data_IF_498344955938
#
_entry.id   IF_498344955938
#
_cell.length_a   1.000
_cell.length_b   1.000
_cell.length_c   1.000
_cell.angle_alpha   90.00
_cell.angle_beta   90.00
_cell.angle_gamma   90.00
#
_symmetry.space_group_name_H-M   'P 1'
#
loop_
_entity.id
_entity.type
_entity.pdbx_description
1 polymer ?
#
# COMPACT_ATOMS: atom_id res chain seq x y z
N UNK A 1 -60.38 1.15 -51.37
CA UNK A 1 -60.30 1.92 -49.77
C UNK A 1 -59.45 1.42 -49.17
N UNK A 2 -57.87 2.58 -48.44
CA UNK A 2 -58.48 3.77 -48.59
C UNK A 2 -57.37 4.60 -47.84
N UNK A 3 -56.87 5.69 -48.12
CA UNK A 3 -55.99 6.36 -47.74
C UNK A 3 -56.16 6.60 -46.26
N UNK A 4 -54.84 6.58 -45.17
CA UNK A 4 -54.15 7.39 -44.64
C UNK A 4 -53.45 6.91 -43.52
N UNK A 5 -52.55 7.57 -43.73
CA UNK A 5 -50.63 7.87 -42.56
C UNK A 5 -49.62 8.50 -43.06
N UNK A 6 -49.84 9.26 -43.81
CA UNK A 6 -48.94 10.12 -44.72
C UNK A 6 -48.82 11.17 -43.74
N UNK A 7 -49.45 11.57 -42.39
CA UNK A 7 -49.03 13.06 -41.62
C UNK A 7 -48.13 12.99 -40.53
N UNK A 8 -48.34 11.82 -39.66
CA UNK A 8 -47.18 11.73 -38.44
C UNK A 8 -45.83 11.77 -38.43
N UNK A 9 -45.27 11.34 -40.19
CA UNK A 9 -43.67 11.78 -40.15
C UNK A 9 -42.94 13.34 -39.91
N UNK A 10 -44.02 14.05 -40.71
CA UNK A 10 -44.18 15.67 -40.67
C UNK A 10 -44.17 16.64 -40.12
N UNK A 11 -44.83 16.12 -39.21
CA UNK A 11 -44.59 17.07 -37.30
C UNK A 11 -43.29 17.23 -36.89
N UNK A 12 -42.65 15.59 -36.64
CA UNK A 12 -41.72 15.35 -35.98
C UNK A 12 -40.45 16.42 -36.68
N UNK A 13 -40.52 16.14 -37.96
CA UNK A 13 -39.11 17.16 -38.80
C UNK A 13 -38.95 18.58 -38.62
N UNK A 14 -40.22 18.96 -38.33
CA UNK A 14 -40.76 20.38 -38.25
C UNK A 14 -40.08 21.31 -36.60
N UNK A 15 -40.32 20.06 -35.91
CA UNK A 15 -39.73 20.69 -34.58
C UNK A 15 -38.16 20.22 -34.41
N UNK A 16 -37.42 19.97 -35.42
CA UNK A 16 -35.65 19.77 -35.09
C UNK A 16 -35.32 21.10 -36.13
N UNK A 17 -35.80 21.79 -36.86
CA UNK A 17 -35.17 22.88 -37.62
C UNK A 17 -35.86 24.60 -36.87
N UNK A 18 -36.74 24.14 -35.60
CA UNK A 18 -36.89 25.31 -35.42
C UNK A 18 -36.06 25.87 -34.06
N UNK A 19 -35.34 25.24 -33.52
CA UNK A 19 -34.65 25.77 -32.43
C UNK A 19 -32.71 25.82 -33.11
N UNK A 20 -32.83 25.38 -34.10
CA UNK A 20 -31.25 26.25 -34.33
C UNK A 20 -31.61 27.64 -35.31
N UNK A 21 -32.21 28.15 -35.05
CA UNK A 21 -32.36 30.00 -35.44
C UNK A 21 -32.31 31.18 -34.55
N UNK A 22 -31.94 30.90 -33.41
CA UNK A 22 -31.94 32.05 -32.17
C UNK A 22 -30.08 31.63 -31.71
N UNK A 23 -29.55 31.55 -32.25
CA UNK A 23 -27.23 31.60 -32.16
C UNK A 23 -26.88 32.07 -33.33
N UNK A 24 -27.25 33.44 -34.02
CA UNK A 24 -26.51 34.34 -35.02
C UNK A 24 -27.25 35.59 -34.75
N UNK A 25 -27.38 36.27 -34.00
CA UNK A 25 -27.58 37.85 -33.78
C UNK A 25 -27.35 37.77 -32.34
N UNK A 26 -25.78 38.39 -32.40
CA UNK A 26 -25.05 38.51 -30.53
C UNK A 26 -23.45 38.86 -30.84
N UNK A 27 -22.83 39.08 -31.69
CA UNK A 27 -21.53 39.58 -31.92
C UNK A 27 -21.50 41.37 -32.04
N UNK A 28 -21.87 41.81 -30.76
CA UNK A 28 -21.04 43.39 -30.91
C UNK A 28 -21.36 43.83 -29.16
N UNK A 29 -19.83 44.10 -28.87
CA UNK A 29 -19.53 44.74 -27.42
C UNK A 29 -20.25 44.17 -26.19
N UNK A 30 -19.03 43.29 -25.68
CA UNK A 30 -18.77 43.14 -24.40
C UNK A 30 -17.78 43.17 -24.29
N UNK A 31 -16.82 43.10 -25.10
CA UNK A 31 -15.06 43.36 -25.14
C UNK A 31 -14.28 45.09 -24.78
N UNK A 32 -15.13 46.02 -24.28
CA UNK A 32 -15.16 47.44 -24.49
C UNK A 32 -15.29 47.77 -22.67
N UNK A 33 -15.50 46.59 -21.51
CA UNK A 33 -15.95 47.04 -20.42
C UNK A 33 -15.06 46.40 -19.18
N UNK A 34 -13.71 46.04 -19.76
CA UNK A 34 -12.31 45.75 -19.22
C UNK A 34 -11.45 46.23 -19.50
N UNK A 35 -10.75 47.10 -18.99
CA UNK A 35 -9.41 47.61 -19.45
C UNK A 35 -8.90 46.88 -18.52
N UNK A 36 -7.69 45.99 -19.11
CA UNK A 36 -6.82 45.35 -17.99
C UNK A 36 -6.16 45.60 -16.86
N UNK A 37 -5.93 45.44 -15.85
CA UNK A 37 -5.20 46.04 -14.78
C UNK A 37 -3.70 46.35 -15.48
N UNK A 38 -3.58 47.73 -14.63
CA UNK A 38 -2.23 48.04 -15.27
C UNK A 38 -0.99 46.83 -14.82
N UNK A 39 -0.26 46.49 -16.10
CA UNK A 39 0.37 45.80 -15.48
C UNK A 39 1.59 45.93 -14.66
N UNK A 40 1.58 44.94 -13.43
CA UNK A 40 2.21 45.09 -12.60
C UNK A 40 3.61 44.93 -13.22
N UNK A 41 4.65 45.54 -12.34
CA UNK A 41 5.72 45.50 -12.76
C UNK A 41 6.57 44.23 -12.59
N UNK A 42 6.97 43.68 -14.42
CA UNK A 42 6.90 42.15 -14.18
C UNK A 42 8.18 41.76 -13.41
N UNK A 43 8.37 41.50 -12.28
CA UNK A 43 9.00 40.79 -11.34
C UNK A 43 9.90 39.82 -12.31
N UNK A 44 11.32 40.26 -12.66
CA UNK A 44 12.10 39.12 -13.30
C UNK A 44 11.64 37.92 -12.80
N UNK A 45 10.84 36.71 -13.64
CA UNK A 45 10.75 35.56 -13.08
C UNK A 45 12.24 35.47 -12.80
N UNK A 46 13.08 34.90 -11.22
CA UNK A 46 14.05 34.59 -10.91
C UNK A 46 14.59 33.00 -12.23
N UNK A 47 16.05 33.32 -12.45
CA UNK A 47 16.55 32.11 -12.81
C UNK A 47 16.18 30.72 -12.01
N UNK A 48 15.55 29.67 -13.65
CA UNK A 48 15.12 27.55 -13.21
C UNK A 48 16.47 27.90 -11.77
N UNK A 49 15.93 28.06 -10.58
CA UNK A 49 16.53 27.55 -9.29
C UNK A 49 17.08 26.28 -9.48
N UNK A 50 18.54 26.39 -9.23
CA UNK A 50 19.24 24.98 -9.26
C UNK A 50 18.82 24.42 -8.14
N UNK A 51 18.49 22.93 -8.24
CA UNK A 51 18.10 22.26 -7.10
C UNK A 51 19.27 22.35 -5.92
N UNK A 52 18.79 22.55 -4.80
CA UNK A 52 19.28 22.49 -3.34
C UNK A 52 20.23 21.61 -3.38
N UNK A 53 21.14 21.26 -2.42
CA UNK A 53 22.26 20.50 -2.25
C UNK A 53 21.59 19.31 -2.04
N UNK A 54 20.26 19.77 -0.61
CA UNK A 54 19.50 18.92 -0.02
C UNK A 54 18.36 18.32 -0.97
N UNK A 55 17.69 18.88 -1.76
CA UNK A 55 16.88 18.46 -3.36
C UNK A 55 17.92 17.47 -3.96
N UNK A 56 18.93 17.76 -4.41
CA UNK A 56 19.66 16.89 -4.96
C UNK A 56 19.88 15.05 -4.19
N UNK A 57 20.24 15.50 -2.81
CA UNK A 57 20.42 14.06 -2.30
C UNK A 57 19.52 13.21 -2.15
N UNK A 58 18.19 13.89 -1.82
CA UNK A 58 16.50 13.63 -2.53
C UNK A 58 16.19 12.46 -3.25
N UNK A 59 17.21 13.17 -5.12
CA UNK A 59 16.67 13.14 -6.00
C UNK A 59 17.65 10.99 -5.93
N UNK A 60 18.75 11.55 -5.90
CA UNK A 60 19.84 10.35 -5.66
C UNK A 60 19.19 9.32 -4.32
N UNK A 61 18.81 9.91 -3.33
CA UNK A 61 18.23 8.45 -2.31
C UNK A 61 17.01 8.18 -2.81
N UNK A 62 16.25 8.25 -3.98
CA UNK A 62 14.86 7.81 -4.40
C UNK A 62 15.29 7.10 -6.02
N UNK A 63 16.13 7.83 -6.27
CA UNK A 63 17.05 6.93 -7.24
C UNK A 63 17.81 5.05 -6.38
N UNK A 64 18.29 5.44 -5.40
CA UNK A 64 19.03 3.89 -5.21
C UNK A 64 17.74 3.63 -4.04
N UNK A 65 16.79 4.19 -4.28
CA UNK A 65 15.99 2.84 -3.71
C UNK A 65 15.04 2.38 -4.93
N UNK A 66 15.06 3.10 -6.25
CA UNK A 66 14.23 2.54 -7.16
C UNK A 66 15.15 1.16 -7.03
N UNK A 67 16.37 0.92 -7.00
CA UNK A 67 17.56 0.11 -7.34
C UNK A 67 17.48 -0.90 -6.03
N UNK A 68 16.58 -0.80 -5.72
CA UNK A 68 16.73 -1.93 -4.23
C UNK A 68 17.95 -1.57 -2.98
N UNK A 69 18.83 -0.52 -3.50
CA UNK A 69 19.91 -0.28 -2.57
C UNK A 69 19.41 0.53 -1.07
N UNK A 70 18.73 0.35 -0.27
CA UNK A 70 18.22 0.58 0.87
C UNK A 70 19.02 1.52 1.85
N UNK A 71 20.37 0.73 2.06
CA UNK A 71 21.10 1.37 3.06
C UNK A 71 21.81 2.62 2.20
N UNK A 72 21.72 2.73 0.99
CA UNK A 72 22.30 3.77 0.40
C UNK A 72 21.93 4.96 0.20
N UNK A 73 20.60 4.76 -0.05
CA UNK A 73 19.03 5.66 -0.14
C UNK A 73 19.05 5.51 1.17
N UNK A 74 19.36 5.71 2.22
CA UNK A 74 18.99 5.92 4.25
C UNK A 74 20.61 6.99 4.39
N UNK A 75 21.70 6.38 3.41
CA UNK A 75 22.80 7.40 3.87
C UNK A 75 22.43 8.91 3.11
N UNK A 76 22.06 8.84 1.80
CA UNK A 76 21.88 9.63 1.24
C UNK A 76 20.05 10.81 2.09
N UNK A 77 19.07 10.03 2.56
CA UNK A 77 18.23 10.95 2.95
C UNK A 77 18.85 11.73 4.28
N UNK A 78 19.93 10.72 4.71
CA UNK A 78 20.79 11.87 6.16
C UNK A 78 21.65 12.99 5.71
N UNK A 79 22.09 12.89 4.54
CA UNK A 79 22.57 13.84 4.08
C UNK A 79 21.84 15.11 3.76
N UNK A 80 20.45 14.66 3.33
CA UNK A 80 19.42 15.71 2.67
C UNK A 80 18.76 16.70 3.84
N UNK A 81 18.63 15.34 4.71
CA UNK A 81 18.39 16.11 6.27
C UNK A 81 19.43 17.10 6.92
N UNK A 82 21.06 16.51 7.61
CA UNK A 82 21.84 16.93 7.24
C UNK A 82 21.89 18.69 6.90
N UNK A 83 21.43 18.70 5.51
CA UNK A 83 21.48 20.19 4.70
C UNK A 83 20.67 20.80 4.77
N UNK A 84 18.89 20.56 5.31
CA UNK A 84 17.85 21.13 5.21
C UNK A 84 17.81 21.64 6.59
N UNK A 85 17.83 20.73 7.31
CA UNK A 85 17.65 20.92 8.89
C UNK A 85 16.77 21.31 9.37
N UNK A 86 15.83 21.65 9.94
CA UNK A 86 14.26 21.89 9.99
C UNK A 86 13.21 22.53 8.93
N UNK A 87 13.98 22.77 7.77
CA UNK A 87 13.22 23.50 6.54
C UNK A 87 13.05 22.20 5.54
N UNK A 88 12.58 22.33 4.60
CA UNK A 88 11.70 21.71 3.81
C UNK A 88 13.32 21.56 2.87
N UNK A 89 13.72 20.47 2.32
CA UNK A 89 12.78 19.18 2.16
C UNK A 89 13.22 18.24 3.08
N UNK A 90 13.78 18.74 4.38
CA UNK A 90 14.15 17.74 5.78
C UNK A 90 12.93 17.07 5.81
N UNK A 91 11.88 17.45 5.61
CA UNK A 91 10.29 16.97 6.01
C UNK A 91 10.84 15.64 5.05
N UNK A 92 10.47 15.83 4.35
CA UNK A 92 10.73 14.67 2.66
C UNK A 92 11.94 13.79 3.73
N UNK A 93 13.48 13.60 3.47
CA UNK A 93 14.11 13.08 4.12
C UNK A 93 13.37 12.19 4.91
N UNK A 94 13.12 12.94 6.60
CA UNK A 94 12.48 12.15 7.48
C UNK A 94 11.22 11.08 6.72
N UNK A 95 10.42 11.58 6.20
CA UNK A 95 9.64 10.90 5.58
C UNK A 95 10.03 9.75 4.79
N UNK A 96 10.72 10.08 3.79
CA UNK A 96 11.28 8.60 3.12
C UNK A 96 12.09 7.82 3.87
N UNK A 97 13.14 8.22 4.57
CA UNK A 97 13.24 7.36 6.27
C UNK A 97 12.17 6.34 6.47
N UNK A 98 11.18 7.21 6.90
CA UNK A 98 9.81 6.40 7.39
C UNK A 98 9.84 5.50 6.83
N UNK A 99 9.31 5.85 5.36
CA UNK A 99 9.09 4.74 4.35
C UNK A 99 10.09 3.30 4.26
N UNK A 100 11.16 3.95 4.16
CA UNK A 100 12.35 2.75 3.82
C UNK A 100 12.65 1.67 5.01
N UNK A 101 12.23 2.20 6.34
CA UNK A 101 12.25 1.37 7.38
C UNK A 101 11.03 0.35 7.43
N UNK A 102 9.93 1.28 6.99
CA UNK A 102 8.54 0.13 6.84
C UNK A 102 8.63 -0.61 5.33
N UNK A 103 9.67 -0.45 4.52
CA UNK A 103 9.47 -1.01 3.42
C UNK A 103 10.19 -2.81 3.79
N UNK A 104 9.03 -3.80 3.12
CA UNK A 104 9.13 -5.16 3.30
C UNK A 104 10.25 -6.28 2.42
N UNK A 105 10.69 -5.30 1.53
CA UNK A 105 11.69 -6.22 0.82
C UNK A 105 13.26 -4.94 1.47
N UNK A 106 13.33 -4.71 2.18
CA UNK A 106 14.36 -4.18 3.29
C UNK A 106 14.49 -4.87 4.02
N UNK A 107 15.85 -5.48 4.04
CA UNK A 107 16.13 -6.61 5.10
C UNK A 107 16.67 -6.02 6.24
N UNK A 108 16.91 -4.41 6.19
CA UNK A 108 16.76 -3.95 7.70
C UNK A 108 15.48 -3.08 7.88
N UNK A 109 14.40 -3.96 7.54
CA UNK A 109 13.05 -3.31 7.97
C UNK A 109 12.96 -3.28 9.60
N UNK A 110 12.23 -2.56 9.62
CA UNK A 110 12.06 -1.50 11.39
C UNK A 110 10.95 -0.95 11.47
N UNK A 111 9.66 -1.36 12.12
CA UNK A 111 8.80 -0.81 12.47
C UNK A 111 8.52 0.40 13.27
N UNK A 112 9.58 0.23 14.25
CA UNK A 112 9.93 1.21 15.44
C UNK A 112 10.90 2.15 14.77
N UNK A 113 12.02 1.80 14.05
CA UNK A 113 12.56 3.05 13.47
C UNK A 113 11.59 3.93 12.74
N UNK A 114 10.98 3.18 11.61
CA UNK A 114 9.65 3.88 10.95
C UNK A 114 8.92 4.86 11.58
N UNK A 115 8.56 4.17 12.55
CA UNK A 115 7.36 5.33 13.64
C UNK A 115 8.52 6.24 14.43
N UNK A 116 9.60 6.05 14.63
CA UNK A 116 10.51 7.11 15.37
C UNK A 116 10.77 8.52 14.11
N UNK A 117 11.26 8.35 12.88
CA UNK A 117 11.43 8.94 11.76
C UNK A 117 9.63 9.91 11.18
N UNK A 118 8.96 9.11 11.29
CA UNK A 118 7.25 9.90 11.04
C UNK A 118 6.90 10.24 12.31
N UNK A 119 7.24 9.99 13.83
CA UNK A 119 6.99 11.20 14.27
C UNK A 119 8.03 12.45 14.72
N UNK A 120 9.30 12.51 14.43
CA UNK A 120 10.05 13.96 13.93
C UNK A 120 9.14 14.63 13.11
N UNK A 121 8.92 14.58 11.79
CA UNK A 121 7.78 14.66 10.94
C UNK A 121 6.86 15.97 11.50
N UNK A 122 6.00 15.20 12.58
CA UNK A 122 4.80 15.49 13.29
C UNK A 122 5.31 16.80 14.42
N UNK A 123 6.84 16.88 14.54
CA UNK A 123 7.48 17.24 16.02
C UNK A 123 8.10 18.73 15.56
N UNK A 124 9.19 18.08 14.64
CA UNK A 124 10.19 19.50 13.76
C UNK A 124 9.49 20.05 12.28
N UNK A 125 8.24 19.53 12.03
CA UNK A 125 7.89 19.92 10.51
C UNK A 125 6.11 20.15 10.96
N UNK A 126 6.09 20.60 12.39
CA UNK A 126 4.47 20.52 12.26
C UNK A 126 3.78 21.12 11.16
N UNK A 127 4.18 22.31 10.28
CA UNK A 127 3.26 22.78 8.96
C UNK A 127 3.99 22.28 7.58
N UNK A 128 4.29 21.05 7.31
CA UNK A 128 4.74 20.22 6.09
C UNK A 128 3.41 19.66 6.03
N UNK A 129 3.21 19.85 4.53
CA UNK A 129 2.29 19.20 3.91
C UNK A 129 1.86 17.40 3.74
N UNK A 130 3.09 17.32 4.25
CA UNK A 130 3.25 15.60 4.43
C UNK A 130 2.81 15.02 6.03
N UNK A 131 2.47 15.73 6.62
CA UNK A 131 1.59 15.67 8.26
C UNK A 131 0.53 14.65 8.42
N UNK A 132 0.01 14.63 7.12
CA UNK A 132 -1.86 14.00 7.26
C UNK A 132 -1.14 12.29 6.78
N UNK A 133 -0.77 12.56 5.73
CA UNK A 133 -0.48 11.58 5.32
C UNK A 133 1.39 10.58 6.22
N UNK A 134 1.68 11.24 6.85
CA UNK A 134 2.48 10.64 8.00
C UNK A 134 1.80 10.29 9.37
N UNK A 135 0.40 11.12 9.21
CA UNK A 135 -0.45 10.00 10.37
C UNK A 135 -0.88 9.07 9.79
N UNK A 136 -1.41 8.41 8.61
CA UNK A 136 -2.12 7.75 8.00
C UNK A 136 -0.72 6.40 8.47
N UNK A 137 0.15 6.61 8.34
CA UNK A 137 1.46 5.62 8.29
C UNK A 137 1.82 5.15 9.41
N UNK A 138 1.62 6.43 10.69
CA UNK A 138 1.99 6.02 11.86
C UNK A 138 0.76 5.03 12.41
N UNK A 139 -0.71 5.37 12.70
CA UNK A 139 -1.38 4.36 12.71
C UNK A 139 -2.12 3.36 12.09
N UNK A 140 -1.35 3.01 10.72
CA UNK A 140 -1.26 1.69 10.26
C UNK A 140 0.07 0.74 10.79
N UNK A 141 1.21 1.15 11.72
CA UNK A 141 2.29 0.93 11.71
C UNK A 141 1.83 0.21 13.36
N UNK A 142 1.23 1.44 14.04
CA UNK A 142 0.99 1.11 15.54
C UNK A 142 -0.26 -0.09 15.38
N UNK A 143 -1.37 -0.20 14.60
CA UNK A 143 -1.88 -1.11 14.06
C UNK A 143 -1.35 -2.72 14.19
N UNK A 144 -0.37 -2.28 13.20
CA UNK A 144 0.15 -3.53 12.74
C UNK A 144 1.14 -4.11 14.07
N UNK A 145 1.44 -3.12 14.42
CA UNK A 145 2.12 -3.55 16.14
C UNK A 145 1.53 -4.30 17.28
N UNK A 146 0.21 -3.71 17.43
CA UNK A 146 -0.63 -4.79 18.40
C UNK A 146 -1.47 -5.80 17.51
N UNK A 147 -1.47 -6.19 16.30
CA UNK A 147 -1.87 -7.45 15.87
C UNK A 147 -0.62 -8.34 16.01
N UNK A 148 0.47 -8.16 16.07
CA UNK A 148 1.67 -8.85 16.03
C UNK A 148 1.69 -9.23 17.48
N UNK A 149 1.65 -8.39 18.71
CA UNK A 149 1.52 -8.28 19.74
C UNK A 149 0.09 -9.59 20.39
N UNK A 150 -0.65 -9.34 19.92
CA UNK A 150 -1.70 -10.00 19.82
C UNK A 150 -1.81 -11.19 19.32
N UNK A 151 -1.35 -11.53 17.84
CA UNK A 151 -0.33 -12.83 17.44
C UNK A 151 0.39 -13.60 18.49
N UNK A 152 1.11 -13.35 18.89
CA UNK A 152 2.15 -13.46 19.91
C UNK A 152 1.39 -14.15 21.23
N UNK A 153 0.75 -13.48 21.68
CA UNK A 153 -0.16 -14.16 22.74
C UNK A 153 -0.63 -15.21 22.70
N UNK A 154 -1.49 -15.13 21.62
CA UNK A 154 -2.11 -16.42 20.97
C UNK A 154 -1.63 -17.55 21.05
N UNK A 155 -0.26 -17.38 19.99
CA UNK A 155 0.41 -18.70 20.11
C UNK A 155 1.04 -18.98 21.47
N UNK A 156 1.40 -18.24 22.28
CA UNK A 156 1.56 -18.77 23.35
C UNK A 156 0.75 -19.20 24.90
N UNK A 157 -1.04 -19.04 24.43
CA UNK A 157 -1.77 -19.69 25.21
C UNK A 157 -1.41 -21.16 25.35
N UNK A 158 -1.51 -21.83 26.07
CA UNK A 158 -1.69 -23.32 25.87
C UNK A 158 -2.93 -23.56 25.57
N UNK A 159 -2.60 -24.20 24.27
CA UNK A 159 -4.10 -25.17 23.05
C UNK A 159 -4.40 -26.40 24.13
N UNK A 160 -5.35 -27.09 24.36
CA UNK A 160 -6.04 -28.12 24.50
C UNK A 160 -5.88 -29.15 23.57
N UNK A 161 -4.86 -29.99 23.64
CA UNK A 161 -4.24 -31.26 23.05
C UNK A 161 -5.16 -32.32 22.82
N UNK A 162 -6.34 -32.21 22.86
CA UNK A 162 -7.41 -33.58 22.73
C UNK A 162 -7.24 -34.16 21.64
N UNK A 163 -6.74 -33.59 20.37
CA UNK A 163 -6.32 -34.29 19.24
C UNK A 163 -5.19 -35.18 18.88
N UNK A 164 -4.03 -35.14 19.96
CA UNK A 164 -2.99 -35.80 20.12
C UNK A 164 -3.05 -37.50 19.60
N UNK A 165 -3.87 -37.75 19.82
CA UNK A 165 -3.91 -39.60 19.72
C UNK A 165 -4.18 -40.05 18.11
N UNK A 166 -4.98 -38.66 16.97
CA UNK A 166 -5.05 -39.66 15.60
C UNK A 166 -4.85 -38.98 14.48
N UNK A 167 -3.97 -38.11 14.67
CA UNK A 167 -3.35 -37.81 13.55
C UNK A 167 -2.01 -38.31 13.40
N UNK A 168 -1.17 -39.76 13.13
CA UNK A 168 0.13 -40.18 13.57
C UNK A 168 1.33 -39.79 12.79
N UNK A 169 2.39 -39.13 13.29
CA UNK A 169 3.13 -38.62 13.18
C UNK A 169 3.38 -37.04 11.95
N UNK A 170 2.62 -37.09 11.05
CA UNK A 170 2.34 -35.89 10.02
C UNK A 170 2.59 -34.99 10.71
N UNK A 171 1.71 -34.23 11.51
CA UNK A 171 1.50 -32.35 12.04
C UNK A 171 2.95 -32.53 13.01
N UNK A 172 3.34 -33.57 13.43
CA UNK A 172 4.41 -33.17 14.69
C UNK A 172 6.07 -33.38 13.01
N UNK A 173 5.75 -34.16 11.97
CA UNK A 173 6.80 -33.84 11.27
C UNK A 173 7.04 -32.84 10.46
N UNK A 174 5.63 -32.06 10.44
CA UNK A 174 5.29 -30.55 9.75
C UNK A 174 5.94 -29.47 10.14
N UNK A 175 5.45 -29.74 11.41
CA UNK A 175 5.90 -28.48 12.36
C UNK A 175 7.55 -28.68 12.66
N UNK A 176 8.51 -29.88 12.65
CA UNK A 176 9.89 -30.48 12.46
C UNK A 176 10.37 -29.43 11.17
N UNK A 177 10.16 -29.89 10.22
CA UNK A 177 10.40 -29.43 8.96
C UNK A 177 10.58 -28.02 8.76
N UNK A 178 9.17 -27.89 9.74
CA UNK A 178 9.18 -25.55 9.36
C UNK A 178 10.33 -25.53 10.46
N UNK A 179 10.51 -25.54 11.41
CA UNK A 179 11.64 -25.17 12.41
C UNK A 179 13.03 -25.66 11.84
N UNK A 180 13.16 -26.48 11.29
CA UNK A 180 14.80 -26.85 10.28
C UNK A 180 14.32 -26.02 9.71
N UNK A 181 13.76 -24.94 8.85
CA UNK A 181 13.61 -24.14 7.70
C UNK A 181 13.31 -25.07 6.24
N UNK A 182 13.76 -26.08 6.26
CA UNK A 182 12.41 -26.73 5.50
C UNK A 182 11.05 -26.92 5.18
N UNK A 183 10.61 -25.57 4.42
CA UNK A 183 9.30 -25.10 4.09
C UNK A 183 8.71 -26.07 3.68
N UNK A 184 9.22 -26.62 2.18
CA UNK A 184 8.47 -27.40 1.36
C UNK A 184 8.20 -29.03 1.86
N UNK A 185 9.07 -29.01 2.41
CA UNK A 185 9.04 -30.54 3.28
C UNK A 185 7.45 -30.32 4.47
N UNK A 186 7.32 -28.89 4.80
CA UNK A 186 6.38 -29.07 5.75
C UNK A 186 5.36 -28.82 4.70
N UNK A 187 5.28 -27.85 4.09
CA UNK A 187 4.41 -27.78 3.50
C UNK A 187 3.43 -29.27 2.53
N UNK A 188 4.32 -29.82 1.90
CA UNK A 188 3.72 -31.57 1.60
C UNK A 188 3.66 -32.52 2.99
N UNK A 189 3.97 -32.42 3.90
CA UNK A 189 2.89 -33.32 5.13
C UNK A 189 1.98 -32.28 5.78
N UNK A 190 1.94 -31.10 5.81
CA UNK A 190 0.07 -30.72 5.78
C UNK A 190 -0.43 -31.09 4.66
N UNK A 191 -0.15 -31.07 3.25
CA UNK A 191 -0.94 -31.46 2.29
C UNK A 191 -1.30 -32.72 2.65
N UNK A 192 -0.21 -33.72 2.98
CA UNK A 192 -0.85 -35.29 3.06
C UNK A 192 -2.00 -35.07 4.80
N UNK A 193 -2.31 -34.54 5.57
CA UNK A 193 -2.88 -34.53 6.26
C UNK A 193 -4.05 -34.02 5.88
N UNK A 194 -4.23 -32.87 4.78
CA UNK A 194 -5.60 -32.73 4.48
C UNK A 194 -6.30 -33.95 3.09
N UNK A 195 -5.15 -34.85 2.68
CA UNK A 195 -5.63 -35.52 1.85
C UNK A 195 -6.12 -37.22 3.00
N UNK A 196 -6.06 -37.52 4.17
CA UNK A 196 -6.37 -38.26 4.94
C UNK A 196 -8.27 -38.11 4.80
N UNK A 197 -8.63 -39.11 5.08
CA UNK A 197 -9.94 -39.42 4.97
C UNK A 197 -10.44 -39.48 6.73
N UNK A 198 -11.31 -39.30 7.42
CA UNK A 198 -11.79 -39.21 8.99
C UNK A 198 -12.10 -38.19 9.65
N UNK A 199 -13.24 -38.01 10.47
CA UNK A 199 -13.41 -37.37 11.08
C UNK A 199 -12.74 -36.81 12.37
N UNK A 200 -11.61 -37.16 12.29
CA UNK A 200 -10.84 -37.14 13.49
C UNK A 200 -9.09 -36.42 13.37
N UNK A 201 -9.22 -36.34 11.49
CA UNK A 201 -8.34 -35.71 11.03
C UNK A 201 -8.20 -34.22 11.66
N UNK A 202 -7.35 -33.55 11.94
CA UNK A 202 -7.01 -32.19 12.21
C UNK A 202 -6.97 -31.29 11.27
N UNK A 203 -7.59 -30.93 10.36
CA UNK A 203 -7.56 -30.08 8.81
C UNK A 203 -7.51 -28.95 9.27
N UNK A 204 -8.12 -28.49 10.65
CA UNK A 204 -8.21 -26.82 11.03
C UNK A 204 -6.57 -26.90 10.97
N UNK A 205 -5.48 -27.45 11.82
CA UNK A 205 -4.28 -27.10 11.86
C UNK A 205 -3.51 -27.13 10.96
N UNK A 206 -3.41 -28.23 10.02
CA UNK A 206 -3.18 -28.73 8.80
C UNK A 206 -3.54 -26.87 8.02
N UNK A 207 -4.46 -26.44 7.53
CA UNK A 207 -5.21 -25.66 6.86
C UNK A 207 -4.24 -24.49 8.01
N UNK A 208 -4.07 -24.17 9.15
CA UNK A 208 -3.65 -22.87 9.80
C UNK A 208 -2.11 -22.78 9.41
N UNK A 209 -0.84 -24.06 9.49
CA UNK A 209 0.43 -24.33 9.35
C UNK A 209 0.14 -24.11 7.74
N UNK A 210 -0.45 -23.98 7.09
CA UNK A 210 -0.09 -24.16 5.39
C UNK A 210 0.05 -22.30 5.60
N UNK A 211 -1.14 -21.36 5.96
CA UNK A 211 -0.81 -19.90 6.43
C UNK A 211 0.11 -19.20 6.92
N UNK A 212 0.64 -20.07 7.75
CA UNK A 212 1.72 -19.72 8.48
C UNK A 212 3.40 -20.26 7.81
N UNK A 213 2.81 -20.86 6.82
CA UNK A 213 4.44 -21.42 5.92
C UNK A 213 4.36 -20.63 4.76
N UNK A 214 3.42 -20.19 4.17
CA UNK A 214 3.65 -19.24 3.31
C UNK A 214 3.47 -17.65 3.78
N UNK A 215 3.09 -17.20 4.97
CA UNK A 215 3.45 -15.93 5.30
C UNK A 215 4.66 -15.56 5.77
N UNK A 216 5.61 -16.65 6.32
CA UNK A 216 7.19 -16.71 6.58
C UNK A 216 7.88 -16.32 5.80
N UNK A 217 8.17 -15.24 6.47
CA UNK A 217 9.45 -13.99 5.68
C UNK A 217 10.44 -14.70 5.38
N UNK A 218 11.08 -15.88 5.58
CA UNK A 218 11.95 -16.50 5.36
C UNK A 218 11.68 -17.91 4.15
N UNK A 219 10.84 -17.98 4.11
CA UNK A 219 10.23 -18.90 3.10
C UNK A 219 10.60 -17.95 1.94
N UNK A 220 11.56 -19.17 0.23
CA UNK A 220 11.55 -18.79 -0.38
C UNK A 220 10.38 -18.25 -1.55
N UNK A 221 9.88 -19.61 -1.10
CA UNK A 221 7.91 -19.46 -1.91
C UNK A 221 6.97 -19.09 -1.48
N UNK A 222 7.59 -18.05 -0.10
CA UNK A 222 6.32 -17.66 0.38
C UNK A 222 5.05 -16.37 -0.69
N UNK A 223 3.87 -16.72 -0.09
CA UNK A 223 3.02 -16.27 -1.06
C UNK A 223 1.69 -15.69 -0.05
N UNK A 224 1.72 -14.81 0.29
CA UNK A 224 0.56 -13.81 1.11
C UNK A 224 -0.67 -13.75 0.56
N UNK A 225 -1.10 -14.01 -0.45
CA UNK A 225 -2.38 -15.01 -1.19
C UNK A 225 -2.59 -16.41 -0.99
N UNK A 226 -1.92 -17.08 -1.03
CA UNK A 226 -2.59 -18.52 -0.29
C UNK A 226 -2.05 -18.59 1.29
N UNK A 227 -1.58 -17.56 1.55
CA UNK A 227 -1.93 -18.00 3.41
C UNK A 227 -2.87 -17.06 3.42
N UNK A 228 -3.47 -16.04 3.03
CA UNK A 228 -4.75 -15.24 3.20
C UNK A 228 -5.74 -16.62 2.90
N UNK A 229 -5.68 -17.36 1.82
CA UNK A 229 -7.27 -18.38 1.32
C UNK A 229 -6.61 -19.45 2.49
N UNK A 230 -5.67 -19.46 3.06
CA UNK A 230 -5.95 -20.85 3.88
C UNK A 230 -5.99 -20.57 5.52
N UNK A 231 -6.07 -19.35 5.81
CA UNK A 231 -6.22 -18.98 7.01
C UNK A 231 -8.30 -18.43 6.61
N UNK A 232 -8.18 -17.59 5.77
CA UNK A 232 -9.81 -17.87 5.53
C UNK A 232 -11.11 -19.00 5.18
N UNK A 233 -9.97 -20.25 4.94
CA UNK A 233 -10.55 -21.70 4.81
C UNK A 233 -10.52 -21.59 6.31
N UNK A 234 -9.54 -21.62 7.17
CA UNK A 234 -9.97 -21.87 8.85
C UNK A 234 -11.05 -21.20 9.45
N UNK A 235 -11.09 -20.19 9.66
CA UNK A 235 -12.57 -18.89 9.75
C UNK A 235 -13.74 -19.64 8.89
N UNK A 236 -13.52 -20.00 7.59
CA UNK A 236 -14.98 -20.39 7.27
C UNK A 236 -15.29 -21.58 7.32
N UNK A 237 -14.26 -22.73 7.20
CA UNK A 237 -14.52 -24.63 7.55
C UNK A 237 -14.84 -25.17 8.36
N UNK A 238 -13.59 -24.11 9.44
CA UNK A 238 -13.55 -24.13 11.11
C UNK A 238 -14.29 -23.23 12.03
N UNK A 239 -15.50 -22.73 12.22
CA UNK A 239 -15.56 -21.28 13.03
C UNK A 239 -15.22 -21.92 14.47
N UNK A 240 -15.60 -22.86 15.09
CA UNK A 240 -15.31 -23.38 16.47
C UNK A 240 -14.62 -24.06 16.42
N UNK A 241 -13.03 -23.36 15.43
CA UNK A 241 -11.56 -23.95 15.74
C UNK A 241 -10.98 -22.82 16.91
N UNK A 242 -9.98 -23.28 17.84
CA UNK A 242 -9.65 -22.57 18.73
C UNK A 242 -8.39 -21.81 17.87
N UNK A 243 -8.15 -22.01 16.99
CA UNK A 243 -7.21 -21.54 15.58
C UNK A 243 -8.20 -20.17 15.20
N UNK A 244 -9.49 -20.36 15.70
CA UNK A 244 -10.16 -19.15 14.76
C UNK A 244 -9.56 -17.65 15.17
N UNK A 245 -9.89 -17.53 16.04
CA UNK A 245 -9.47 -16.12 16.68
C UNK A 245 -7.80 -15.30 16.36
N UNK A 246 -7.34 -16.54 16.21
CA UNK A 246 -5.45 -15.93 15.57
C UNK A 246 -5.46 -16.55 13.96
N UNK A 247 -6.29 -17.09 13.05
CA UNK A 247 -6.42 -16.78 11.78
C UNK A 247 -7.20 -15.30 11.62
N UNK A 248 -8.14 -15.16 12.23
CA UNK A 248 -8.79 -13.59 11.74
C UNK A 248 -7.58 -12.89 11.80
N UNK A 249 -6.93 -12.75 12.81
CA UNK A 249 -5.41 -11.67 13.25
C UNK A 249 -4.63 -12.11 12.13
N UNK A 250 -4.25 -12.38 11.83
CA UNK A 250 -3.26 -13.13 10.57
C UNK A 250 -4.16 -12.66 9.87
N UNK A 251 -5.29 -12.43 8.86
CA UNK A 251 -5.81 -12.33 7.62
C UNK A 251 -5.94 -10.52 8.07
N UNK A 252 -6.12 -10.23 9.31
CA UNK A 252 -5.92 -8.66 9.17
C UNK A 252 -5.02 -8.00 8.82
N UNK A 253 -3.39 -8.57 9.42
CA UNK A 253 -2.15 -8.43 9.96
C UNK A 253 -2.04 -8.43 7.73
N UNK A 254 -2.23 -9.43 7.55
CA UNK A 254 -1.60 -9.30 5.65
C UNK A 254 -2.25 -8.93 5.33
N UNK A 255 -3.86 -8.33 5.34
CA UNK A 255 -4.64 -6.86 4.83
C UNK A 255 -3.40 -5.67 4.82
N UNK A 256 -3.27 -5.48 6.56
CA UNK A 256 -2.24 -3.90 6.25
C UNK A 256 -1.22 -4.28 5.71
N UNK A 257 -0.33 -4.97 6.13
CA UNK A 257 1.06 -5.12 5.10
C UNK A 257 0.73 -5.26 3.67
N UNK A 258 0.27 -5.76 2.95
CA UNK A 258 -0.18 -5.31 1.56
C UNK A 258 -1.10 -3.85 1.40
N UNK A 259 -1.70 -3.41 2.25
CA UNK A 259 -2.20 -1.74 2.20
C UNK A 259 -0.81 -0.82 2.33
N UNK A 260 -0.01 -1.39 3.36
CA UNK A 260 1.18 -0.31 3.47
C UNK A 260 2.37 -0.41 2.71
N UNK A 261 2.15 -1.90 1.52
CA UNK A 261 2.98 -1.76 0.49
C UNK A 261 2.47 -0.91 -0.94
N UNK A 262 1.17 -1.30 -0.38
CA UNK A 262 0.41 -0.49 -1.87
C UNK A 262 0.79 1.18 -1.76
N UNK A 263 0.67 1.41 -0.40
CA UNK A 263 0.78 3.16 -0.23
C UNK A 263 2.01 3.69 -0.39
N UNK A 264 3.25 2.58 -0.22
CA UNK A 264 4.73 2.71 -0.65
C UNK A 264 4.78 2.61 -2.34
N UNK A 265 4.56 2.40 -3.08
CA UNK A 265 4.54 1.68 -4.28
C UNK A 265 4.04 3.19 -4.80
N UNK A 266 2.35 3.50 -4.19
CA UNK A 266 1.91 4.74 -4.69
C UNK A 266 3.03 5.91 -4.58
N UNK A 267 3.61 6.41 -3.57
CA UNK A 267 4.51 7.26 -3.59
C UNK A 267 5.72 7.28 -4.18
N UNK A 268 6.37 6.00 -4.52
CA UNK A 268 7.32 5.69 -5.45
C UNK A 268 6.87 6.60 -7.25
N UNK A 269 5.76 6.44 -7.07
CA UNK A 269 4.85 6.44 -8.86
C UNK A 269 4.64 8.10 -9.14
N UNK A 270 4.38 8.46 -7.88
CA UNK A 270 4.12 10.24 -7.88
C UNK A 270 5.20 10.88 -8.04
N UNK A 271 6.22 10.54 -7.93
CA UNK A 271 7.22 11.10 -7.60
C UNK A 271 7.70 11.21 -9.05
N UNK A 272 8.09 10.43 -9.19
CA UNK A 272 8.24 9.38 -11.53
C UNK A 272 7.11 10.33 -11.87
N UNK A 273 6.05 10.68 -11.85
CA UNK A 273 5.04 11.69 -13.18
C UNK A 273 5.61 12.58 -12.66
N UNK A 274 5.48 13.28 -11.53
CA UNK A 274 6.07 15.05 -11.08
C UNK A 274 7.64 14.96 -12.18
N UNK A 275 8.77 14.16 -11.51
CA UNK A 275 9.39 13.97 -12.35
C UNK A 275 9.35 14.24 -13.89
N UNK A 276 8.83 13.24 -14.70
CA UNK A 276 8.58 13.56 -15.90
C UNK A 276 7.87 14.72 -17.01
N UNK A 277 6.92 15.22 -16.08
CA UNK A 277 6.27 16.26 -16.23
C UNK A 277 7.08 17.53 -16.32
N UNK A 278 8.23 17.61 -15.15
CA UNK A 278 9.25 18.74 -14.87
C UNK A 278 10.58 18.84 -16.05
N UNK A 279 10.55 17.34 -16.61
CA UNK A 279 11.27 16.96 -17.65
C UNK A 279 10.41 17.28 -19.62
N UNK A 280 9.09 17.39 -19.46
CA UNK A 280 8.58 17.64 -20.91
C UNK A 280 8.46 19.15 -20.58
N UNK A 281 8.06 19.77 -19.51
CA UNK A 281 7.74 21.35 -19.30
C UNK A 281 9.72 22.18 -19.36
N UNK A 282 10.38 21.26 -19.43
CA UNK A 282 11.78 22.24 -19.40
C UNK A 282 12.35 21.93 -21.20
N UNK A 283 11.58 21.17 -21.71
CA UNK A 283 12.26 21.17 -23.60
C UNK A 283 11.31 21.95 -24.14
#
# INVERSE_FOLDING_TARGET
MGRERGRTRQLIFLCLAGLNFFFFLGCASLSKLISPPPEAPVEKIPPKEAMSPAAKSIEKANQLLKQGKFEASLKENERALSLAGKNSPGDRALFNMGLIYAHGENPQKNYEKSLYFFNMILKDYPRSPLIEETKIYIKLLNENKELNEQIKRLAETPRRTDYVKVAPDKLGLANELFKKGDYEGSLKENQRVLSLSGKTIPRDRALFNLGLIYAHGENPKKDYGKSLFYFNKVITDYPESPLTPEAKLWVKMLQENQQLLEMIKKVKEVDIAVEEKKREKGK
#
